data_IF_259072069809
#
_entry.id   IF_259072069809
#
_cell.length_a   1.000
_cell.length_b   1.000
_cell.length_c   1.000
_cell.angle_alpha   90.00
_cell.angle_beta   90.00
_cell.angle_gamma   90.00
#
_symmetry.space_group_name_H-M   'P 1'
#
loop_
_entity.id
_entity.type
_entity.pdbx_description
1 polymer ?
#
# COMPACT_ATOMS: atom_id res chain seq x y z
N UNK A 1 -18.39 43.16 -50.24
CA UNK A 1 -18.52 43.35 -52.01
C UNK A 1 -17.69 44.12 -52.01
N UNK A 2 -16.80 43.77 -52.95
CA UNK A 2 -15.04 44.51 -53.53
C UNK A 2 -14.17 43.31 -53.08
N UNK A 3 -12.95 42.99 -53.71
CA UNK A 3 -12.43 42.57 -53.53
C UNK A 3 -11.22 42.99 -54.19
N UNK A 4 -9.56 43.77 -53.90
CA UNK A 4 -8.33 43.79 -54.96
C UNK A 4 -6.83 43.72 -53.37
N UNK A 5 -5.95 43.20 -53.53
CA UNK A 5 -5.20 42.83 -54.19
C UNK A 5 -4.04 44.09 -54.63
N UNK A 6 -2.95 44.23 -54.41
CA UNK A 6 -1.63 42.87 -54.45
C UNK A 6 -0.79 43.11 -53.18
N UNK A 7 0.63 42.63 -52.95
CA UNK A 7 1.35 41.51 -54.12
C UNK A 7 1.90 40.56 -53.45
N UNK A 8 2.77 39.77 -53.72
CA UNK A 8 4.12 39.09 -53.36
C UNK A 8 5.78 39.53 -53.73
N UNK A 9 6.77 39.33 -53.12
CA UNK A 9 7.15 37.27 -52.76
C UNK A 9 8.43 37.81 -52.00
N UNK A 10 8.51 36.24 -51.81
CA UNK A 10 9.92 35.59 -51.46
C UNK A 10 9.97 35.51 -50.34
N UNK A 11 10.77 34.34 -49.84
CA UNK A 11 11.92 33.17 -50.87
C UNK A 11 11.77 31.63 -50.30
N UNK A 12 12.36 31.02 -50.69
CA UNK A 12 12.15 29.19 -51.01
C UNK A 12 13.13 28.52 -51.18
N UNK A 13 13.07 27.34 -50.84
CA UNK A 13 14.50 26.26 -50.95
C UNK A 13 15.46 26.38 -50.54
N UNK A 14 16.88 25.44 -50.05
CA UNK A 14 15.92 24.02 -49.83
C UNK A 14 16.89 22.68 -48.97
N UNK A 15 16.37 22.42 -48.95
CA UNK A 15 16.75 20.69 -48.38
C UNK A 15 18.37 20.11 -48.55
N UNK A 16 18.74 19.23 -47.72
CA UNK A 16 19.92 17.81 -48.09
C UNK A 16 21.30 17.84 -47.37
N UNK A 17 21.50 17.08 -47.24
CA UNK A 17 23.26 17.01 -46.39
C UNK A 17 23.16 16.07 -45.17
N UNK A 18 22.77 14.36 -45.58
CA UNK A 18 23.11 13.54 -45.08
C UNK A 18 23.98 11.95 -45.78
N UNK A 19 25.52 12.44 -45.53
CA UNK A 19 26.56 11.47 -45.67
C UNK A 19 27.29 11.46 -44.96
N UNK A 20 28.26 10.51 -44.18
CA UNK A 20 29.65 11.06 -43.84
C UNK A 20 30.01 10.04 -42.48
N UNK A 21 29.81 9.10 -42.39
CA UNK A 21 30.65 7.48 -41.36
C UNK A 21 31.40 7.26 -42.09
N UNK A 22 32.88 7.36 -42.48
CA UNK A 22 33.94 6.74 -42.51
C UNK A 22 35.44 7.07 -41.65
N UNK A 23 35.99 6.50 -41.11
CA UNK A 23 36.83 6.81 -39.77
C UNK A 23 37.04 6.07 -38.86
N UNK A 24 37.19 4.59 -38.86
CA UNK A 24 37.77 4.13 -37.59
C UNK A 24 39.54 3.76 -38.64
N UNK A 25 40.04 3.97 -37.07
CA UNK A 25 41.13 3.29 -37.08
C UNK A 25 42.59 4.20 -36.02
N UNK A 26 43.15 3.96 -35.08
CA UNK A 26 43.75 4.86 -34.04
C UNK A 26 43.15 5.85 -33.50
N UNK A 27 44.09 6.77 -32.36
CA UNK A 27 45.21 6.32 -31.84
C UNK A 27 45.09 6.08 -30.04
N UNK A 28 45.83 5.45 -29.25
CA UNK A 28 45.96 5.71 -27.18
C UNK A 28 46.56 7.07 -27.53
N UNK A 29 46.31 8.32 -27.24
CA UNK A 29 46.98 9.33 -26.89
C UNK A 29 46.43 9.93 -25.24
N UNK A 30 47.14 10.51 -24.27
CA UNK A 30 46.78 10.26 -22.84
C UNK A 30 47.05 12.35 -22.61
N UNK A 31 46.23 12.32 -21.91
CA UNK A 31 45.96 13.77 -20.83
C UNK A 31 45.61 15.05 -21.87
N UNK A 32 44.63 15.59 -21.96
CA UNK A 32 43.94 16.64 -22.34
C UNK A 32 43.24 17.86 -21.03
N UNK A 33 44.11 18.05 -20.14
CA UNK A 33 42.77 18.17 -18.77
C UNK A 33 43.15 19.94 -19.22
N UNK A 34 41.62 20.21 -19.63
CA UNK A 34 41.18 21.47 -19.09
C UNK A 34 39.46 21.75 -19.81
N UNK A 35 38.83 21.77 -18.76
CA UNK A 35 37.43 21.47 -18.98
C UNK A 35 36.60 21.97 -17.71
N UNK A 36 36.89 22.92 -17.30
CA UNK A 36 36.18 23.02 -15.90
C UNK A 36 35.12 24.36 -15.93
N UNK A 37 33.96 24.47 -16.58
CA UNK A 37 33.58 25.44 -16.34
C UNK A 37 31.57 24.70 -16.98
N UNK A 38 31.23 24.02 -15.68
CA UNK A 38 29.70 23.48 -15.46
C UNK A 38 29.24 23.14 -14.35
N UNK A 39 29.45 24.05 -12.90
CA UNK A 39 29.24 23.74 -11.89
C UNK A 39 28.35 25.14 -11.18
N UNK A 40 27.86 25.37 -11.20
CA UNK A 40 26.64 26.10 -10.30
C UNK A 40 25.36 25.65 -10.50
N UNK A 41 25.15 25.86 -9.17
CA UNK A 41 23.11 25.31 -9.22
C UNK A 41 22.94 24.41 -8.62
N UNK A 42 23.43 23.28 -7.34
CA UNK A 42 23.21 22.36 -6.77
C UNK A 42 23.62 22.68 -5.33
N UNK A 43 23.23 23.51 -4.71
CA UNK A 43 23.52 24.03 -3.64
C UNK A 43 22.47 23.00 -2.40
N UNK A 44 22.85 22.24 -1.65
CA UNK A 44 22.45 21.76 -0.39
C UNK A 44 20.92 20.37 -0.58
N UNK A 45 21.12 19.62 -0.91
CA UNK A 45 20.74 18.21 -0.66
C UNK A 45 21.12 17.06 -0.23
N UNK A 46 20.97 16.74 1.01
CA UNK A 46 22.18 15.81 1.39
C UNK A 46 22.26 14.78 1.53
N UNK A 47 23.47 14.10 0.37
CA UNK A 47 23.66 12.69 0.42
C UNK A 47 24.68 12.65 1.04
N UNK A 48 24.13 11.98 2.41
CA UNK A 48 25.12 11.90 3.63
C UNK A 48 25.88 10.61 3.36
N UNK A 49 27.62 10.72 3.47
CA UNK A 49 27.85 10.04 3.29
C UNK A 49 28.80 8.73 4.84
N UNK A 50 27.03 7.99 5.00
CA UNK A 50 27.48 7.15 6.01
C UNK A 50 26.48 6.10 5.39
N UNK A 51 26.95 4.77 4.52
CA UNK A 51 25.84 4.08 4.03
C UNK A 51 25.22 4.60 2.78
N UNK A 52 25.13 5.50 2.09
CA UNK A 52 24.98 6.53 1.12
C UNK A 52 25.11 5.58 -0.23
N UNK A 53 24.18 6.12 -1.80
CA UNK A 53 24.46 5.95 -2.55
C UNK A 53 26.03 6.08 -3.34
N UNK A 54 26.34 4.63 -4.13
CA UNK A 54 27.38 4.21 -4.68
C UNK A 54 28.33 5.41 -5.90
N UNK A 55 29.00 6.00 -4.94
CA UNK A 55 30.03 6.89 -5.68
C UNK A 55 31.21 5.97 -6.10
N UNK A 56 31.99 6.31 -7.40
CA UNK A 56 32.90 5.55 -7.79
C UNK A 56 34.45 6.16 -7.10
N UNK A 57 34.27 7.51 -6.98
CA UNK A 57 34.99 8.37 -6.57
C UNK A 57 35.48 8.48 -5.09
N UNK A 58 34.33 8.37 -4.11
CA UNK A 58 34.18 7.66 -2.66
C UNK A 58 35.07 6.85 -2.69
N UNK A 59 35.09 5.03 -3.59
CA UNK A 59 35.61 3.77 -3.24
C UNK A 59 36.57 4.34 -3.69
N UNK A 60 36.98 4.91 -4.78
CA UNK A 60 38.52 5.07 -5.15
C UNK A 60 39.16 5.80 -3.71
N UNK A 61 39.17 6.66 -3.53
CA UNK A 61 39.46 7.78 -1.87
C UNK A 61 39.95 6.94 -1.04
N UNK A 62 38.35 5.91 -0.72
CA UNK A 62 38.44 4.89 0.46
C UNK A 62 39.04 3.53 0.05
N UNK A 63 39.99 3.22 -1.19
CA UNK A 63 40.70 2.58 -1.39
C UNK A 63 42.27 2.86 -0.68
N UNK A 64 42.55 3.67 -2.00
CA UNK A 64 43.85 4.46 -1.28
C UNK A 64 43.77 5.27 0.30
N UNK A 65 42.90 5.32 0.65
CA UNK A 65 43.06 5.16 2.11
C UNK A 65 43.36 4.36 2.79
N UNK A 66 42.83 2.88 2.28
CA UNK A 66 42.90 2.11 2.73
C UNK A 66 44.15 1.11 3.17
N UNK A 67 45.15 1.64 1.60
CA UNK A 67 46.30 1.16 1.30
C UNK A 67 47.40 1.33 2.22
N UNK A 68 47.08 2.88 2.37
CA UNK A 68 47.48 4.05 3.00
C UNK A 68 47.87 3.63 4.47
N UNK A 69 46.65 3.11 5.09
CA UNK A 69 46.76 2.64 6.85
C UNK A 69 47.19 1.65 7.09
N UNK A 70 46.54 0.01 5.49
CA UNK A 70 46.71 -1.16 6.27
C UNK A 70 48.22 -1.66 6.23
N UNK A 71 49.07 -1.09 5.88
CA UNK A 71 50.47 -1.48 5.71
C UNK A 71 50.44 -3.04 5.39
N UNK A 72 51.15 -3.95 5.77
CA UNK A 72 51.27 -5.25 5.67
C UNK A 72 50.54 -6.17 6.60
N UNK A 73 49.04 -6.64 6.07
CA UNK A 73 48.70 -7.62 6.89
C UNK A 73 48.73 -9.49 5.92
N UNK A 74 48.64 -10.18 6.48
CA UNK A 74 48.54 -11.56 6.26
C UNK A 74 47.67 -11.80 6.03
N UNK A 75 46.32 -11.32 6.53
CA UNK A 75 45.13 -11.97 6.61
C UNK A 75 44.36 -12.32 7.91
N UNK A 76 45.40 -12.03 9.07
CA UNK A 76 45.04 -12.65 10.27
C UNK A 76 43.30 -12.01 10.34
N UNK A 77 42.44 -12.39 11.86
CA UNK A 77 41.68 -12.01 12.24
C UNK A 77 42.52 -11.06 13.40
N UNK A 78 41.93 -9.69 13.24
CA UNK A 78 42.16 -8.40 14.24
C UNK A 78 41.57 -8.89 15.84
N UNK A 79 42.66 -8.97 16.51
CA UNK A 79 42.87 -9.20 18.24
C UNK A 79 41.80 -8.02 18.44
N UNK A 80 40.60 -8.83 19.48
CA UNK A 80 39.73 -8.34 20.47
C UNK A 80 38.27 -8.69 19.85
N UNK A 81 38.41 -9.39 18.69
CA UNK A 81 36.94 -10.25 18.02
C UNK A 81 36.44 -10.73 19.46
N UNK A 82 35.18 -10.60 19.95
CA UNK A 82 35.03 -10.68 20.85
C UNK A 82 32.77 -11.61 20.61
N UNK A 83 33.12 -11.67 19.13
CA UNK A 83 31.35 -12.06 18.71
C UNK A 83 31.30 -13.57 19.42
N UNK A 84 30.11 -13.82 18.72
CA UNK A 84 29.51 -15.42 18.67
C UNK A 84 30.75 -16.47 18.22
N UNK A 85 30.87 -17.35 18.76
CA UNK A 85 31.16 -18.25 17.54
C UNK A 85 30.37 -19.47 16.99
N UNK A 86 29.41 -19.57 17.06
CA UNK A 86 28.22 -19.73 16.23
C UNK A 86 27.82 -18.85 15.07
N UNK A 87 27.00 -19.09 14.20
CA UNK A 87 26.64 -18.53 13.25
C UNK A 87 25.36 -18.74 12.72
N UNK A 88 24.25 -19.76 13.94
CA UNK A 88 23.40 -20.39 13.64
C UNK A 88 22.00 -19.37 13.14
N UNK A 89 20.92 -20.06 12.41
CA UNK A 89 19.65 -19.50 12.64
C UNK A 89 19.44 -19.19 13.99
N UNK A 90 18.63 -18.13 14.01
CA UNK A 90 17.65 -18.00 15.51
C UNK A 90 16.66 -18.87 16.08
N UNK A 91 17.44 -18.67 17.28
CA UNK A 91 16.34 -19.93 18.26
C UNK A 91 15.62 -19.47 18.90
N UNK A 92 15.51 -17.55 18.28
CA UNK A 92 13.79 -16.81 19.52
C UNK A 92 13.92 -15.43 19.01
N UNK A 93 12.21 -15.05 19.56
CA UNK A 93 12.23 -13.67 19.13
C UNK A 93 12.98 -12.42 19.77
N UNK A 94 13.62 -12.90 20.47
CA UNK A 94 14.74 -11.69 21.42
C UNK A 94 15.81 -11.67 20.38
N UNK A 95 16.62 -12.94 20.09
CA UNK A 95 17.71 -12.92 18.68
C UNK A 95 16.98 -12.54 17.38
N UNK A 96 15.80 -12.75 16.67
CA UNK A 96 15.62 -12.22 15.53
C UNK A 96 15.34 -10.60 15.56
N UNK A 97 14.59 -10.35 17.15
CA UNK A 97 14.46 -9.05 16.77
C UNK A 97 16.01 -8.17 16.84
N UNK A 98 16.83 -9.04 17.21
CA UNK A 98 18.22 -8.33 17.54
C UNK A 98 19.11 -8.24 16.24
N UNK A 99 18.90 -9.38 15.42
CA UNK A 99 19.26 -9.72 13.83
C UNK A 99 18.18 -8.46 12.88
N UNK A 100 16.99 -8.44 13.16
CA UNK A 100 16.57 -6.94 12.51
C UNK A 100 16.87 -5.69 12.99
N UNK A 101 17.33 -5.22 14.29
CA UNK A 101 17.54 -4.14 14.48
C UNK A 101 19.03 -4.42 13.67
N UNK A 102 19.52 -4.92 13.15
CA UNK A 102 21.42 -4.81 12.45
C UNK A 102 20.95 -4.39 10.93
N UNK A 103 19.59 -4.92 10.28
CA UNK A 103 19.54 -3.93 9.15
C UNK A 103 19.08 -3.44 8.88
N UNK A 104 19.23 -2.51 7.57
CA UNK A 104 18.74 -1.26 6.93
C UNK A 104 17.43 -1.49 7.01
N UNK A 105 16.69 0.06 6.66
CA UNK A 105 15.06 0.15 6.84
C UNK A 105 14.48 -0.44 5.76
N UNK A 106 15.02 -0.97 4.43
CA UNK A 106 14.43 -1.65 3.42
C UNK A 106 14.68 -3.37 3.82
N UNK A 107 15.81 -3.96 3.87
CA UNK A 107 15.87 -5.38 4.31
C UNK A 107 14.69 -5.50 5.60
N UNK A 108 14.53 -4.76 6.53
CA UNK A 108 13.68 -4.93 7.83
C UNK A 108 12.46 -5.03 6.89
N UNK A 109 11.52 -4.32 6.01
CA UNK A 109 10.46 -4.51 5.46
C UNK A 109 10.54 -5.62 4.92
N UNK A 110 11.26 -6.16 4.06
CA UNK A 110 11.38 -7.36 3.11
C UNK A 110 10.72 -8.37 4.18
N UNK A 111 12.35 -8.53 5.13
CA UNK A 111 11.92 -9.98 6.17
C UNK A 111 10.22 -10.02 6.91
N UNK A 112 9.92 -8.83 7.04
CA UNK A 112 8.74 -8.54 7.80
C UNK A 112 7.48 -9.27 7.05
N UNK A 113 7.67 -8.41 6.17
CA UNK A 113 6.51 -8.16 4.88
C UNK A 113 6.08 -9.66 4.17
N UNK A 114 7.08 -10.38 3.83
CA UNK A 114 7.64 -12.50 3.69
C UNK A 114 6.77 -12.58 5.06
N UNK A 115 7.47 -12.28 6.27
CA UNK A 115 6.76 -12.90 7.78
C UNK A 115 5.17 -12.88 7.37
N UNK A 116 4.57 -11.65 7.13
CA UNK A 116 2.87 -11.73 7.22
C UNK A 116 2.53 -12.16 6.25
N UNK A 117 3.04 -11.90 4.81
CA UNK A 117 2.70 -12.57 3.60
C UNK A 117 2.19 -14.14 3.42
N UNK A 118 3.26 -14.56 4.87
CA UNK A 118 3.43 -16.21 4.62
C UNK A 118 2.38 -16.88 5.27
N UNK A 119 1.62 -16.39 5.33
CA UNK A 119 0.44 -16.32 6.70
C UNK A 119 -0.95 -16.78 5.33
N UNK A 120 -1.07 -16.38 3.86
CA UNK A 120 -2.15 -16.74 3.39
C UNK A 120 -1.96 -17.30 2.29
N UNK A 121 -2.81 -18.06 1.96
CA UNK A 121 -2.85 -18.62 0.59
C UNK A 121 -3.97 -18.50 -0.27
N UNK A 122 -3.75 -18.66 -1.60
CA UNK A 122 -4.74 -17.96 -2.75
C UNK A 122 -5.36 -19.44 -3.64
N UNK A 123 -6.33 -19.25 -3.82
CA UNK A 123 -6.91 -20.68 -4.51
C UNK A 123 -8.83 -19.83 -5.31
N UNK A 124 -8.92 -20.32 -6.49
CA UNK A 124 -10.76 -20.25 -6.79
C UNK A 124 -11.37 -21.18 -5.89
N UNK A 125 -12.07 -20.82 -5.52
CA UNK A 125 -13.44 -21.48 -4.34
C UNK A 125 -14.78 -20.91 -5.06
N UNK A 126 -15.40 -22.32 -5.81
CA UNK A 126 -16.35 -22.24 -7.09
C UNK A 126 -16.07 -20.84 -8.05
N UNK A 127 -17.26 -19.94 -7.89
CA UNK A 127 -17.10 -19.05 -8.53
C UNK A 127 -16.52 -17.66 -7.84
N UNK A 128 -15.81 -17.78 -6.74
CA UNK A 128 -15.00 -16.75 -5.99
C UNK A 128 -13.44 -16.84 -6.09
N UNK A 129 -12.97 -16.09 -5.69
CA UNK A 129 -11.41 -15.71 -4.89
C UNK A 129 -11.35 -16.41 -3.59
N UNK A 130 -10.96 -17.03 -3.13
CA UNK A 130 -10.59 -17.34 -1.62
C UNK A 130 -9.03 -16.82 -1.08
N UNK A 131 -9.12 -16.03 0.09
CA UNK A 131 -7.67 -15.98 0.74
C UNK A 131 -8.12 -16.88 1.66
N UNK A 132 -7.24 -17.93 2.28
CA UNK A 132 -7.23 -18.26 2.93
C UNK A 132 -5.98 -18.47 4.41
N UNK A 133 -6.58 -18.62 5.25
CA UNK A 133 -5.05 -18.34 6.84
C UNK A 133 -5.36 -20.18 7.74
N UNK A 134 -4.16 -20.81 7.53
CA UNK A 134 -4.60 -22.11 8.19
C UNK A 134 -4.94 -23.50 7.62
N UNK A 135 -5.09 -22.89 6.15
CA UNK A 135 -5.95 -23.91 5.42
C UNK A 135 -7.52 -23.55 5.53
N UNK A 136 -7.90 -22.50 6.10
CA UNK A 136 -9.22 -21.80 6.15
C UNK A 136 -9.51 -20.99 6.08
N UNK A 137 -10.52 -20.72 4.77
CA UNK A 137 -11.19 -19.05 4.14
C UNK A 137 -11.29 -17.99 5.08
N UNK A 138 -10.05 -17.33 5.12
CA UNK A 138 -10.53 -15.92 5.63
C UNK A 138 -11.69 -15.00 4.83
N UNK A 139 -11.49 -14.97 3.63
CA UNK A 139 -12.19 -14.24 2.72
C UNK A 139 -12.26 -14.59 1.35
N UNK A 140 -13.64 -14.51 1.21
CA UNK A 140 -14.07 -15.46 -0.43
C UNK A 140 -14.46 -14.09 -1.19
N UNK A 141 -14.14 -13.95 -2.33
CA UNK A 141 -14.61 -12.87 -3.32
C UNK A 141 -15.24 -13.51 -4.48
N UNK A 142 -16.52 -13.43 -4.74
CA UNK A 142 -16.69 -13.33 -6.23
C UNK A 142 -16.95 -11.76 -6.82
N UNK A 143 -16.43 -11.82 -7.88
CA UNK A 143 -16.10 -11.00 -8.86
C UNK A 143 -17.52 -10.49 -9.65
N UNK A 144 -17.61 -9.10 -10.00
CA UNK A 144 -18.70 -8.47 -10.61
C UNK A 144 -18.96 -9.31 -11.95
N UNK A 145 -20.38 -9.17 -12.39
CA UNK A 145 -20.52 -10.08 -13.56
C UNK A 145 -20.32 -8.52 -14.82
N UNK A 146 -20.86 -9.06 -15.86
CA UNK A 146 -20.95 -7.07 -16.69
C UNK A 146 -22.08 -6.51 -16.48
N UNK A 147 -23.33 -7.09 -16.30
CA UNK A 147 -24.52 -6.67 -15.25
C UNK A 147 -24.06 -5.74 -14.74
N UNK A 148 -23.16 -6.06 -13.27
CA UNK A 148 -23.23 -5.26 -12.45
C UNK A 148 -22.20 -3.73 -12.64
N UNK A 149 -20.82 -4.42 -13.24
CA UNK A 149 -20.01 -3.08 -13.47
C UNK A 149 -21.02 -2.34 -14.47
N UNK A 150 -21.52 -2.76 -15.66
CA UNK A 150 -22.26 -1.49 -16.74
C UNK A 150 -23.38 -0.79 -15.64
N UNK A 151 -23.54 -1.66 -14.70
CA UNK A 151 -24.75 -0.08 -14.35
C UNK A 151 -24.42 0.52 -13.51
N UNK A 152 -22.99 0.75 -12.81
CA UNK A 152 -22.06 2.00 -11.97
C UNK A 152 -21.64 2.54 -13.33
N UNK A 153 -21.52 2.65 -14.88
CA UNK A 153 -21.23 3.36 -15.31
C UNK A 153 -21.84 4.87 -15.48
N UNK A 154 -22.66 5.15 -15.02
CA UNK A 154 -23.28 6.79 -14.73
C UNK A 154 -22.75 7.50 -13.32
N UNK A 155 -22.34 6.17 -12.78
CA UNK A 155 -21.38 6.69 -11.54
C UNK A 155 -20.26 7.70 -11.59
N UNK A 156 -19.44 6.61 -12.87
CA UNK A 156 -18.09 6.81 -12.83
C UNK A 156 -18.39 8.24 -13.77
N UNK A 157 -19.25 8.56 -14.53
CA UNK A 157 -19.47 9.71 -15.30
C UNK A 157 -19.90 10.71 -14.26
N UNK A 158 -20.81 10.74 -13.38
CA UNK A 158 -21.02 11.71 -12.44
C UNK A 158 -19.21 11.98 -11.76
N UNK A 159 -18.91 11.20 -10.92
CA UNK A 159 -18.00 11.12 -10.84
C UNK A 159 -16.51 12.40 -11.13
N UNK A 160 -16.60 11.61 -13.10
CA UNK A 160 -15.16 12.79 -13.85
C UNK A 160 -15.80 13.97 -13.50
N UNK A 161 -16.78 14.80 -13.53
CA UNK A 161 -16.93 16.12 -13.32
C UNK A 161 -15.96 16.43 -11.99
N UNK A 162 -15.88 15.91 -11.29
CA UNK A 162 -14.51 16.24 -9.91
C UNK A 162 -13.36 15.80 -10.39
N UNK A 163 -12.87 15.83 -11.55
CA UNK A 163 -11.56 15.53 -11.46
C UNK A 163 -10.78 16.87 -11.22
N UNK A 164 -11.07 17.87 -12.01
CA UNK A 164 -10.43 18.93 -11.81
C UNK A 164 -10.09 19.36 -10.49
N UNK A 165 -10.95 19.64 -9.19
CA UNK A 165 -10.61 19.65 -7.80
C UNK A 165 -9.78 18.43 -6.99
N UNK A 166 -9.54 17.14 -7.60
CA UNK A 166 -9.29 16.28 -7.22
C UNK A 166 -8.14 15.41 -8.12
N UNK A 167 -7.28 16.03 -9.09
CA UNK A 167 -6.48 15.77 -9.63
C UNK A 167 -4.98 16.04 -9.37
N UNK A 168 -4.54 16.93 -8.21
CA UNK A 168 -3.09 16.94 -7.27
C UNK A 168 -3.29 15.79 -6.53
N UNK A 169 -4.52 15.46 -5.94
CA UNK A 169 -4.53 14.17 -4.59
C UNK A 169 -4.21 12.90 -5.06
N UNK A 170 -5.37 12.49 -6.79
CA UNK A 170 -5.40 11.42 -7.65
C UNK A 170 -3.67 11.35 -7.53
N UNK A 171 -3.15 11.92 -8.16
CA UNK A 171 -1.85 11.96 -8.79
C UNK A 171 -0.67 11.59 -7.59
N UNK A 172 -0.94 12.05 -6.81
CA UNK A 172 -0.12 12.19 -5.11
C UNK A 172 -0.20 10.80 -4.45
N UNK A 173 -1.75 10.41 -4.56
CA UNK A 173 -2.01 9.05 -4.01
C UNK A 173 -1.56 7.02 -4.95
N UNK A 174 -1.08 8.05 -6.26
CA UNK A 174 -0.18 6.80 -7.04
C UNK A 174 0.92 6.41 -6.82
N UNK A 175 1.53 7.22 -5.94
CA UNK A 175 2.98 6.57 -5.91
C UNK A 175 3.01 6.28 -3.67
N UNK A 176 2.48 7.06 -3.46
CA UNK A 176 2.47 7.71 -2.08
C UNK A 176 0.98 7.69 -0.90
N UNK A 177 0.80 6.80 -0.61
CA UNK A 177 -0.27 6.65 0.08
C UNK A 177 -0.16 7.15 2.01
N UNK A 178 1.12 6.42 2.35
CA UNK A 178 1.41 6.65 3.62
C UNK A 178 1.66 7.83 3.97
N UNK A 179 2.01 8.83 3.39
CA UNK A 179 1.91 10.60 3.98
C UNK A 179 0.87 10.80 4.48
N UNK A 180 -0.18 10.93 3.42
CA UNK A 180 -2.07 10.59 3.68
C UNK A 180 -2.36 10.59 5.26
N UNK A 181 -2.44 9.18 5.34
CA UNK A 181 -2.57 8.71 7.15
C UNK A 181 -1.00 9.44 8.04
N UNK A 182 -0.18 9.34 7.50
CA UNK A 182 1.09 10.54 8.00
C UNK A 182 0.78 11.66 8.78
N UNK A 183 -0.18 12.29 7.73
CA UNK A 183 -0.29 13.71 7.98
C UNK A 183 -1.53 13.96 9.46
N UNK A 184 -2.17 12.78 9.21
CA UNK A 184 -3.10 12.04 9.99
C UNK A 184 -2.90 11.60 11.51
N UNK A 185 -2.02 11.26 11.52
CA UNK A 185 -1.14 10.22 12.33
C UNK A 185 0.10 10.56 12.74
N UNK A 186 0.28 11.59 12.61
CA UNK A 186 1.86 11.85 13.06
C UNK A 186 2.87 10.69 12.93
N UNK A 187 2.73 10.21 11.84
CA UNK A 187 3.76 9.04 11.58
C UNK A 187 5.32 9.92 11.29
N UNK A 188 6.48 9.63 11.98
CA UNK A 188 7.81 9.48 11.43
C UNK A 188 8.74 8.93 12.06
N UNK A 189 9.91 8.80 11.14
CA UNK A 189 10.71 7.84 11.56
C UNK A 189 11.59 7.69 13.10
N UNK A 190 11.53 8.58 13.76
CA UNK A 190 11.84 9.48 14.93
C UNK A 190 10.81 9.11 15.94
N UNK A 191 9.91 8.76 15.93
CA UNK A 191 8.60 8.91 16.85
C UNK A 191 7.56 7.34 16.61
N UNK A 192 7.54 7.06 15.09
CA UNK A 192 6.34 6.56 15.24
C UNK A 192 7.52 4.87 14.19
N UNK A 193 8.87 4.69 14.55
CA UNK A 193 9.48 4.12 13.95
C UNK A 193 8.68 2.07 13.46
N UNK A 194 8.22 1.86 14.76
CA UNK A 194 7.59 0.63 14.94
C UNK A 194 6.38 0.53 14.13
N UNK A 195 5.74 1.66 14.49
CA UNK A 195 4.24 2.16 13.61
C UNK A 195 4.19 1.86 12.21
N UNK A 196 5.98 2.30 11.74
CA UNK A 196 5.89 2.39 10.30
C UNK A 196 6.41 1.04 9.58
N UNK A 197 7.26 0.60 10.32
CA UNK A 197 7.55 -0.52 9.95
C UNK A 197 6.87 -2.21 9.88
N UNK A 198 5.61 -2.03 10.76
CA UNK A 198 4.54 -3.07 11.02
C UNK A 198 3.89 -2.47 9.54
N UNK A 199 3.49 -1.19 9.36
CA UNK A 199 2.28 -0.71 8.23
C UNK A 199 3.36 -0.91 7.00
N UNK A 200 4.69 -1.33 6.88
CA UNK A 200 5.75 -1.62 6.27
C UNK A 200 5.35 -3.01 5.38
N UNK A 201 5.21 -3.66 6.49
CA UNK A 201 4.76 -5.34 6.81
C UNK A 201 3.55 -5.45 6.08
N UNK A 202 2.75 -4.96 6.41
CA UNK A 202 0.91 -4.98 6.29
C UNK A 202 0.73 -4.57 4.84
N UNK A 203 1.89 -3.62 4.22
CA UNK A 203 1.74 -2.92 2.70
C UNK A 203 2.54 -4.47 2.02
N UNK A 204 3.55 -4.59 2.45
CA UNK A 204 3.91 -5.55 1.69
C UNK A 204 3.11 -7.16 1.64
N UNK A 205 2.21 -7.55 2.45
CA UNK A 205 1.55 -8.54 2.64
C UNK A 205 0.75 -8.08 1.33
N UNK A 206 -0.23 -6.98 1.69
CA UNK A 206 -1.60 -6.71 0.93
C UNK A 206 -1.47 -6.33 -0.19
N UNK A 207 -0.79 -5.95 -0.60
CA UNK A 207 -0.59 -5.75 -2.33
C UNK A 207 -0.15 -6.89 -2.58
N UNK A 208 0.82 -7.71 -2.68
CA UNK A 208 1.00 -9.43 -3.04
C UNK A 208 -0.15 -10.39 -2.88
N UNK A 209 -1.19 -9.86 -1.67
CA UNK A 209 -2.34 -11.25 -1.84
C UNK A 209 -3.46 -10.30 -2.80
N UNK A 210 -3.54 -9.11 -2.91
CA UNK A 210 -4.38 -8.20 -3.79
C UNK A 210 -4.34 -8.27 -5.53
N UNK A 211 -2.36 -8.50 -5.51
CA UNK A 211 -2.41 -8.46 -7.00
C UNK A 211 -2.37 -10.48 -7.24
N UNK A 212 -2.45 -11.33 -6.27
CA UNK A 212 -3.24 -12.38 -6.34
C UNK A 212 -4.38 -12.76 -6.84
N UNK A 213 -4.56 -11.99 -5.96
CA UNK A 213 -6.94 -12.52 -6.13
C UNK A 213 -6.65 -11.41 -8.03
N UNK A 214 -5.91 -10.25 -8.16
CA UNK A 214 -6.24 -9.55 -9.64
C UNK A 214 -5.92 -10.61 -10.70
N UNK A 215 -4.86 -11.98 -10.32
CA UNK A 215 -4.59 -12.79 -11.34
C UNK A 215 -5.80 -13.08 -11.75
N UNK A 216 -6.03 -13.93 -10.40
CA UNK A 216 -7.43 -15.16 -10.51
C UNK A 216 -8.44 -14.13 -11.18
N UNK A 217 -8.90 -13.04 -10.73
CA UNK A 217 -10.12 -12.49 -11.48
C UNK A 217 -9.60 -11.55 -12.67
N UNK A 218 -11.07 -11.26 -13.65
CA UNK A 218 -10.76 -11.15 -14.97
C UNK A 218 -11.91 -9.85 -15.11
N UNK A 219 -11.87 -8.97 -14.67
CA UNK A 219 -12.69 -8.10 -14.25
C UNK A 219 -12.41 -7.23 -15.75
N UNK A 220 -12.91 -6.33 -16.95
CA UNK A 220 -12.19 -5.65 -17.43
C UNK A 220 -12.54 -3.72 -16.70
N UNK A 221 -11.22 -3.05 -17.07
CA UNK A 221 -11.79 -1.93 -16.98
C UNK A 221 -12.48 -1.15 -17.37
N UNK A 222 -12.72 0.17 -16.96
CA UNK A 222 -13.91 1.20 -17.41
C UNK A 222 -14.04 1.18 -18.57
N UNK A 223 -12.78 1.92 -19.25
CA UNK A 223 -12.51 2.12 -20.50
C UNK A 223 -12.89 0.97 -21.39
N UNK A 224 -12.70 -0.32 -20.83
CA UNK A 224 -12.86 -1.46 -22.43
C UNK A 224 -14.45 -1.21 -22.33
N UNK A 225 -15.19 -0.72 -21.00
CA UNK A 225 -16.97 -0.84 -21.76
C UNK A 225 -16.93 0.13 -22.08
N UNK A 226 -16.28 1.69 -22.10
CA UNK A 226 -16.83 2.95 -23.28
C UNK A 226 -15.54 3.57 -22.53
N UNK A 227 -14.87 3.90 -24.39
CA UNK A 227 -13.61 4.81 -24.13
C UNK A 227 -14.10 6.30 -23.62
N UNK A 228 -15.70 6.77 -23.89
CA UNK A 228 -15.94 7.89 -23.48
C UNK A 228 -15.64 8.54 -21.70
N UNK A 229 -14.89 7.35 -20.99
CA UNK A 229 -14.19 7.32 -19.34
C UNK A 229 -13.39 8.68 -19.62
N UNK A 230 -12.77 7.94 -20.76
CA UNK A 230 -11.02 8.92 -20.74
C UNK A 230 -10.45 9.11 -19.39
N UNK A 231 -9.56 7.72 -19.15
CA UNK A 231 -9.43 8.00 -17.46
C UNK A 231 -8.04 9.15 -17.79
N UNK A 232 -8.14 9.64 -16.15
CA UNK A 232 -6.85 11.09 -16.47
C UNK A 232 -5.33 10.36 -15.74
N UNK A 233 -5.55 8.95 -15.54
CA UNK A 233 -4.31 8.77 -14.93
C UNK A 233 -3.82 7.40 -16.08
N UNK A 234 -2.40 6.83 -16.03
CA UNK A 234 -2.64 5.56 -17.08
C UNK A 234 -3.10 4.38 -16.36
N UNK A 235 -3.55 3.72 -17.16
CA UNK A 235 -4.81 2.87 -17.00
C UNK A 235 -3.46 1.26 -16.69
N UNK A 236 -4.19 0.42 -15.79
CA UNK A 236 -2.78 -0.39 -15.33
C UNK A 236 -3.09 -1.58 -16.38
N UNK A 237 -2.46 -2.01 -16.65
CA UNK A 237 -2.80 -3.40 -17.62
C UNK A 237 -3.04 -4.73 -16.99
N UNK A 238 -3.88 -4.69 -15.55
CA UNK A 238 -4.32 -5.71 -14.85
C UNK A 238 -5.61 -5.52 -14.52
N UNK A 239 -6.32 -6.56 -14.40
CA UNK A 239 -8.40 -6.53 -13.80
C UNK A 239 -8.32 -5.65 -13.07
N UNK A 240 -9.45 -4.89 -13.01
CA UNK A 240 -9.99 -3.96 -12.50
C UNK A 240 -10.35 -4.12 -10.58
N UNK A 241 -10.70 -5.75 -10.34
CA UNK A 241 -11.24 -5.85 -9.60
C UNK A 241 -10.18 -6.79 -8.31
N UNK A 242 -10.16 -6.90 -7.14
CA UNK A 242 -10.78 -5.82 -6.42
C UNK A 242 -9.62 -4.17 -6.67
N UNK A 243 -9.98 -3.40 -5.53
CA UNK A 243 -9.68 -2.19 -6.15
C UNK A 243 -8.03 -2.12 -5.31
N UNK A 244 -7.06 -2.06 -6.13
CA UNK A 244 -5.62 -1.91 -5.20
C UNK A 244 -5.52 -0.69 -4.01
N UNK A 245 -5.74 0.48 -4.46
CA UNK A 245 -5.67 1.72 -3.95
C UNK A 245 -6.73 1.64 -2.94
N UNK A 246 -7.54 0.91 -2.99
CA UNK A 246 -8.88 1.27 -1.62
C UNK A 246 -8.20 -0.54 -0.61
N UNK A 247 -7.60 -1.10 -1.09
CA UNK A 247 -7.22 -2.43 -0.15
C UNK A 247 -5.94 -1.82 0.35
N UNK A 248 -5.17 -1.25 -0.19
CA UNK A 248 -4.36 -1.04 0.60
C UNK A 248 -4.18 0.10 1.35
N UNK A 249 -5.37 1.38 1.39
CA UNK A 249 -5.44 2.28 2.27
C UNK A 249 -6.38 1.78 3.09
N UNK A 250 -7.48 0.96 3.44
CA UNK A 250 -8.23 0.21 3.83
C UNK A 250 -7.53 -0.92 4.92
N UNK A 251 -6.42 -1.18 4.77
CA UNK A 251 -5.48 -1.88 5.34
C UNK A 251 -4.24 -0.94 6.41
N UNK A 252 -3.85 -0.18 5.59
CA UNK A 252 -3.15 0.96 6.66
C UNK A 252 -4.75 1.53 7.44
N UNK A 253 -5.77 1.93 7.26
CA UNK A 253 -6.71 2.41 7.89
C UNK A 253 -7.05 1.46 9.32
N UNK A 254 -6.96 0.11 8.87
CA UNK A 254 -7.03 -0.85 9.83
C UNK A 254 -6.27 -1.04 10.73
N UNK A 255 -4.70 -1.12 10.47
CA UNK A 255 -3.77 -1.15 11.18
C UNK A 255 -3.79 0.48 12.04
N UNK A 256 -4.04 0.88 11.46
CA UNK A 256 -4.09 2.61 12.73
C UNK A 256 -4.96 2.31 13.69
N UNK A 257 -6.02 1.95 13.25
CA UNK A 257 -7.32 1.92 13.97
C UNK A 257 -7.23 0.71 15.29
N UNK A 258 -6.46 -0.45 15.07
CA UNK A 258 -6.38 -1.37 15.88
C UNK A 258 -5.08 -1.49 16.81
N UNK A 259 -4.18 -0.61 16.28
CA UNK A 259 -3.00 -0.33 17.41
C UNK A 259 -3.08 0.84 18.08
N UNK A 260 -4.21 1.83 18.25
CA UNK A 260 -4.64 2.86 18.88
C UNK A 260 -5.44 2.14 19.74
N UNK A 261 -6.30 1.56 19.45
CA UNK A 261 -7.47 0.53 20.28
C UNK A 261 -6.51 -0.23 21.05
N UNK A 262 -5.87 -1.08 20.70
CA UNK A 262 -4.90 -1.92 21.57
C UNK A 262 -4.33 -1.24 22.70
N UNK A 263 -3.60 -0.02 22.43
CA UNK A 263 -3.54 1.02 23.34
C UNK A 263 -3.75 1.78 24.47
N UNK A 264 -5.23 1.80 23.84
CA UNK A 264 -6.31 2.54 24.60
C UNK A 264 -6.64 1.19 25.79
N UNK A 265 -7.30 0.09 25.21
CA UNK A 265 -7.21 -1.12 26.24
C UNK A 265 -6.29 -1.24 27.09
N UNK A 266 -5.12 -1.40 26.99
CA UNK A 266 -3.86 -1.57 27.67
C UNK A 266 -3.24 -0.82 28.67
N UNK A 267 -3.95 0.47 28.22
CA UNK A 267 -4.00 1.70 29.12
C UNK A 267 -4.74 1.74 30.17
N UNK A 268 -6.24 1.48 29.99
CA UNK A 268 -7.38 1.04 30.73
C UNK A 268 -6.82 -0.14 31.37
N UNK A 269 -6.58 -0.74 30.81
CA UNK A 269 -6.53 -2.37 32.12
C UNK A 269 -5.36 -2.16 32.78
N UNK A 270 -4.39 -1.24 32.31
CA UNK A 270 -2.81 -1.60 33.44
C UNK A 270 -1.92 -2.56 32.55
N UNK A 271 -2.52 -3.48 31.57
CA UNK A 271 -1.63 -4.24 30.98
C UNK A 271 -0.43 -4.15 30.27
N UNK A 272 0.61 -5.25 30.69
CA UNK A 272 2.01 -5.11 29.64
C UNK A 272 2.17 -5.46 28.85
N UNK A 273 1.30 -6.48 27.94
CA UNK A 273 0.72 -7.48 26.71
C UNK A 273 -0.07 -6.30 26.00
N UNK A 274 0.34 -5.80 24.91
CA UNK A 274 -0.99 -5.51 24.42
C UNK A 274 -1.97 -6.39 23.60
N UNK A 275 -3.04 -6.08 23.43
CA UNK A 275 -4.12 -6.72 22.37
C UNK A 275 -4.11 -6.64 21.11
N UNK A 276 -5.18 -7.06 20.65
CA UNK A 276 -5.35 -6.45 19.27
C UNK A 276 -5.81 -5.50 18.87
N UNK A 277 -6.86 -5.29 19.72
CA UNK A 277 -7.60 -3.94 19.19
C UNK A 277 -9.27 -4.94 17.92
N UNK A 278 -9.26 -5.97 18.09
CA UNK A 278 -9.77 -5.98 16.74
C UNK A 278 -11.40 -6.04 17.13
N UNK A 279 -11.75 -6.32 18.47
CA UNK A 279 -13.12 -6.54 18.78
C UNK A 279 -13.34 -5.43 18.97
N UNK A 280 -12.92 -4.09 19.27
CA UNK A 280 -13.27 -2.62 19.08
C UNK A 280 -13.97 -2.41 17.88
N UNK A 281 -12.76 -2.47 17.31
CA UNK A 281 -12.98 -2.31 15.54
C UNK A 281 -14.13 -2.84 15.06
N UNK A 282 -14.52 -4.22 15.13
CA UNK A 282 -15.44 -5.02 14.66
C UNK A 282 -16.86 -4.30 15.37
N UNK A 283 -16.96 -3.98 16.70
CA UNK A 283 -17.78 -3.25 17.12
C UNK A 283 -18.52 -1.76 16.43
N UNK A 284 -17.68 -1.33 16.27
CA UNK A 284 -17.41 0.17 15.54
C UNK A 284 -17.46 0.04 14.20
N UNK A 285 -17.35 -1.00 13.45
CA UNK A 285 -17.29 -0.69 11.62
C UNK A 285 -18.73 -1.22 11.50
N UNK A 286 -20.09 -1.74 11.76
CA UNK A 286 -21.01 -1.66 11.49
C UNK A 286 -21.78 -0.23 11.77
N UNK A 287 -22.89 -0.02 10.99
CA UNK A 287 -23.31 1.10 10.71
C UNK A 287 -24.78 0.89 10.01
N UNK A 288 -26.21 1.00 11.09
CA UNK A 288 -27.47 0.82 10.21
C UNK A 288 -27.79 1.97 9.21
N UNK A 289 -28.36 1.25 8.25
CA UNK A 289 -28.47 1.98 7.21
C UNK A 289 -29.16 3.03 7.56
N UNK A 290 -29.81 3.99 6.95
CA UNK A 290 -30.58 5.71 7.75
C UNK A 290 -29.84 6.23 8.72
N UNK A 291 -28.55 5.21 9.91
CA UNK A 291 -28.46 6.10 10.65
C UNK A 291 -27.50 7.32 10.64
N UNK A 292 -28.30 8.49 11.41
CA UNK A 292 -27.83 9.89 11.73
C UNK A 292 -26.28 10.29 11.38
N UNK A 293 -25.79 10.87 11.25
CA UNK A 293 -24.63 11.60 11.22
C UNK A 293 -24.09 12.22 12.38
N UNK A 294 -23.16 11.82 13.40
CA UNK A 294 -23.41 12.63 14.68
C UNK A 294 -22.87 13.81 14.74
N UNK A 295 -23.20 15.07 15.17
CA UNK A 295 -23.23 16.05 14.99
C UNK A 295 -21.56 16.30 15.81
N UNK A 296 -20.92 17.32 15.19
CA UNK A 296 -19.61 18.02 15.83
C UNK A 296 -18.08 16.99 14.91
N UNK A 297 -17.08 17.06 15.41
CA UNK A 297 -15.65 16.38 14.45
C UNK A 297 -16.24 15.23 14.83
N UNK A 298 -15.76 14.29 13.68
CA UNK A 298 -15.96 13.10 13.52
C UNK A 298 -14.67 12.75 14.68
N UNK A 299 -15.26 11.07 14.77
CA UNK A 299 -14.13 10.39 16.00
C UNK A 299 -12.88 9.85 14.45
N UNK A 300 -11.67 9.34 15.42
CA UNK A 300 -10.37 9.30 15.04
C UNK A 300 -10.36 8.02 14.14
N UNK A 301 -11.35 6.63 14.26
CA UNK A 301 -11.88 5.81 13.13
C UNK A 301 -12.53 6.11 11.80
N UNK A 302 -13.74 7.21 12.58
CA UNK A 302 -14.78 7.79 11.21
C UNK A 302 -13.55 8.42 10.52
N UNK A 303 -12.14 9.16 11.12
CA UNK A 303 -11.37 10.17 10.20
C UNK A 303 -10.09 9.24 8.98
N UNK A 304 -9.92 8.13 9.55
CA UNK A 304 -8.97 6.80 9.23
C UNK A 304 -9.44 6.91 8.31
N UNK A 305 -11.00 5.62 8.45
CA UNK A 305 -11.67 5.08 7.05
C UNK A 305 -12.45 6.69 6.09
N UNK A 306 -12.68 7.47 6.55
CA UNK A 306 -12.83 8.43 5.34
C UNK A 306 -11.95 8.57 4.44
N UNK A 307 -10.94 8.94 5.22
CA UNK A 307 -9.39 9.14 4.48
C UNK A 307 -9.42 7.92 3.09
N UNK A 308 -9.48 6.37 3.77
CA UNK A 308 -9.34 5.43 3.25
C UNK A 308 -10.58 5.31 2.00
N UNK A 309 -11.92 5.96 2.17
CA UNK A 309 -12.54 5.77 1.09
C UNK A 309 -12.52 6.67 0.37
N UNK A 310 -12.06 8.23 0.56
CA UNK A 310 -11.42 9.32 -0.49
C UNK A 310 -10.20 8.39 -1.38
N UNK A 311 -9.66 8.10 -0.86
CA UNK A 311 -8.22 7.16 -1.44
C UNK A 311 -8.92 6.52 -2.57
N UNK A 312 -9.73 5.82 -2.32
CA UNK A 312 -10.63 4.65 -3.38
C UNK A 312 -11.30 5.49 -4.30
N UNK A 313 -12.18 6.41 -3.58
CA UNK A 313 -12.93 6.94 -4.58
C UNK A 313 -12.59 7.78 -5.48
N UNK A 314 -11.27 8.42 -5.29
CA UNK A 314 -10.42 9.06 -6.17
C UNK A 314 -10.31 8.05 -7.32
N UNK A 315 -10.46 6.81 -7.28
CA UNK A 315 -9.56 6.01 -8.56
C UNK A 315 -11.20 5.62 -9.13
N UNK A 316 -12.34 6.10 -9.38
CA UNK A 316 -13.76 6.05 -9.80
C UNK A 316 -13.60 7.33 -10.61
N UNK A 317 -13.13 8.40 -9.77
CA UNK A 317 -12.72 9.68 -10.28
C UNK A 317 -12.14 9.90 -11.19
N UNK A 318 -10.73 9.19 -11.22
CA UNK A 318 -9.25 8.77 -12.09
C UNK A 318 -10.01 7.88 -13.26
N UNK A 319 -11.39 7.57 -13.28
CA UNK A 319 -12.08 6.80 -14.25
C UNK A 319 -11.74 5.09 -14.89
N UNK A 320 -10.61 4.53 -13.17
CA UNK A 320 -9.68 3.72 -13.70
C UNK A 320 -10.55 2.44 -12.78
N UNK A 321 -11.47 2.74 -11.85
CA UNK A 321 -12.18 1.69 -10.91
C UNK A 321 -13.30 1.64 -11.15
N UNK A 322 -14.10 0.82 -10.87
CA UNK A 322 -15.26 0.45 -10.24
C UNK A 322 -15.82 0.72 -8.73
N UNK A 323 -16.96 1.21 -8.23
CA UNK A 323 -17.17 1.49 -7.12
C UNK A 323 -17.43 -0.03 -5.92
N UNK A 324 -17.76 -1.40 -6.67
CA UNK A 324 -17.59 -2.84 -6.44
C UNK A 324 -16.06 -2.76 -6.38
N UNK A 325 -15.43 -2.27 -7.25
CA UNK A 325 -14.02 -2.84 -6.97
C UNK A 325 -13.58 -2.19 -5.71
N UNK A 326 -13.80 -0.91 -5.27
CA UNK A 326 -13.29 -0.09 -4.38
C UNK A 326 -14.37 -0.86 -2.40
N UNK A 327 -15.18 -1.32 -2.98
CA UNK A 327 -15.92 -1.94 -1.78
C UNK A 327 -15.20 -3.30 -1.38
N UNK A 328 -15.13 -4.07 -1.98
CA UNK A 328 -14.23 -5.58 -2.28
C UNK A 328 -13.15 -5.46 -1.90
N UNK A 329 -12.36 -4.48 -2.63
CA UNK A 329 -11.20 -4.14 -2.03
C UNK A 329 -10.89 -3.83 -0.42
N UNK A 330 -11.65 -2.67 -0.18
CA UNK A 330 -11.93 -2.37 1.33
C UNK A 330 -12.19 -3.35 2.54
N UNK A 331 -12.57 -4.90 1.74
CA UNK A 331 -13.12 -5.66 2.71
C UNK A 331 -12.13 -6.40 2.73
N UNK A 332 -11.08 -6.77 1.43
CA UNK A 332 -10.28 -7.52 1.16
C UNK A 332 -9.01 -6.77 2.33
N UNK A 333 -8.85 -5.76 1.86
CA UNK A 333 -7.58 -4.64 3.00
C UNK A 333 -8.30 -4.99 5.25
N UNK A 334 -9.22 -4.85 5.01
CA UNK A 334 -9.46 -4.99 6.36
C UNK A 334 -9.28 -6.73 6.30
N UNK A 335 -9.67 -7.29 5.77
CA UNK A 335 -10.09 -8.82 6.60
C UNK A 335 -8.46 -9.70 6.36
N UNK A 336 -7.76 -8.97 5.58
CA UNK A 336 -6.29 -9.79 5.61
C UNK A 336 -5.36 -8.96 6.91
N UNK A 337 -5.45 -7.83 6.97
CA UNK A 337 -5.16 -6.74 7.63
C UNK A 337 -5.58 -7.63 9.23
N UNK A 338 -6.86 -7.60 9.47
CA UNK A 338 -7.24 -8.41 10.66
C UNK A 338 -6.62 -9.46 11.11
N UNK A 339 -5.83 -10.58 9.95
CA UNK A 339 -5.50 -11.36 10.22
C UNK A 339 -3.77 -11.41 10.38
N UNK A 340 -3.23 -10.35 10.09
CA UNK A 340 -1.67 -10.29 10.08
C UNK A 340 -1.79 -9.63 11.94
N UNK A 341 -2.72 -8.40 12.03
CA UNK A 341 -3.08 -8.42 13.53
C UNK A 341 -3.33 -9.26 14.60
N UNK A 342 -4.40 -10.19 14.30
CA UNK A 342 -4.20 -11.34 15.36
C UNK A 342 -2.96 -12.09 15.18
N UNK A 343 -2.28 -12.47 14.49
CA UNK A 343 -1.17 -13.88 14.20
C UNK A 343 -0.03 -12.50 15.44
N UNK A 344 0.14 -10.87 14.85
CA UNK A 344 1.17 -10.74 15.44
C UNK A 344 0.18 -10.74 17.25
N UNK A 345 -0.47 -10.38 17.35
CA UNK A 345 -1.02 -10.25 18.94
C UNK A 345 -0.91 -11.30 19.81
N UNK A 346 0.06 -12.33 19.18
CA UNK A 346 -0.01 -13.87 19.64
C UNK A 346 -0.97 -15.07 18.93
N UNK A 347 -1.89 -14.87 18.57
CA UNK A 347 -2.92 -15.59 17.44
C UNK A 347 -4.34 -15.05 18.04
N UNK A 348 -5.44 -15.57 17.76
CA UNK A 348 -6.77 -15.30 18.03
C UNK A 348 -7.99 -15.68 16.95
N UNK A 349 -9.04 -15.45 17.07
CA UNK A 349 -10.38 -15.58 16.33
C UNK A 349 -10.50 -13.92 15.45
N UNK A 350 -10.59 -14.04 14.08
CA UNK A 350 -10.92 -13.02 13.17
C UNK A 350 -12.17 -13.83 12.51
N UNK A 351 -13.17 -12.95 12.20
CA UNK A 351 -14.57 -13.12 11.57
C UNK A 351 -14.04 -13.63 9.53
N UNK A 352 -14.74 -14.49 9.07
CA UNK A 352 -14.73 -15.29 8.22
C UNK A 352 -15.75 -14.40 7.38
N UNK A 353 -15.08 -13.69 5.96
CA UNK A 353 -16.07 -12.56 5.21
C UNK A 353 -16.33 -13.56 4.27
N UNK A 354 -17.73 -12.67 3.26
CA UNK A 354 -18.03 -13.81 2.26
C UNK A 354 -18.71 -12.61 1.20
N UNK A 355 -18.27 -11.94 0.27
CA UNK A 355 -18.93 -10.85 -0.68
C UNK A 355 -18.91 -11.43 -2.07
N UNK A 356 -20.36 -10.59 -2.70
CA UNK A 356 -20.22 -11.14 -4.32
C UNK A 356 -20.64 -10.02 -4.86
N UNK A 357 -20.52 -9.56 -6.40
CA UNK A 357 -20.38 -8.46 -7.07
C UNK A 357 -21.81 -7.86 -7.04
N UNK A 358 -22.52 -8.83 -7.33
CA UNK A 358 -24.14 -8.71 -7.71
C UNK A 358 -24.86 -8.42 -6.38
N UNK A 359 -24.07 -8.24 -5.21
CA UNK A 359 -24.39 -7.91 -4.31
C UNK A 359 -24.67 -6.58 -4.05
N UNK A 360 -23.48 -6.05 -4.61
CA UNK A 360 -22.79 -4.64 -4.40
C UNK A 360 -23.95 -3.68 -5.18
N UNK A 361 -25.58 -3.73 -4.65
CA UNK A 361 -26.01 -2.74 -5.71
C UNK A 361 -27.56 -1.97 -4.67
N UNK A 362 -28.32 -1.41 -4.90
CA UNK A 362 -29.35 -0.44 -3.92
C UNK A 362 -30.63 -1.53 -4.88
N UNK A 363 -31.75 -1.56 -4.07
CA UNK A 363 -32.82 -1.88 -4.25
C UNK A 363 -33.88 -0.83 -4.65
N UNK A 364 -34.28 -0.99 -5.90
CA UNK A 364 -34.86 -0.08 -6.52
C UNK A 364 -36.20 -0.03 -6.73
N UNK A 365 -37.37 1.26 -7.47
CA UNK A 365 -38.48 1.02 -7.56
C UNK A 365 -39.17 -0.31 -8.33
N UNK A 366 -39.98 -0.50 -7.98
CA UNK A 366 -41.07 -2.01 -8.88
C UNK A 366 -39.94 -3.17 -8.63
N UNK A 367 -39.05 -3.57 -8.09
CA UNK A 367 -38.19 -4.04 -8.01
C UNK A 367 -37.40 -4.35 -9.09
N UNK A 368 -36.74 -3.15 -9.46
CA UNK A 368 -35.44 -2.79 -10.35
C UNK A 368 -34.16 -3.08 -8.86
N UNK A 369 -33.03 -2.62 -9.52
CA UNK A 369 -31.76 -2.89 -9.00
C UNK A 369 -31.09 -1.73 -9.85
N UNK A 370 -30.85 -0.73 -8.86
CA UNK A 370 -29.95 0.86 -9.41
C UNK A 370 -28.06 0.45 -8.50
N UNK A 371 -27.52 0.98 -9.35
CA UNK A 371 -25.81 1.36 -9.01
C UNK A 371 -25.77 1.43 -7.38
N UNK A 372 -24.74 0.97 -6.74
CA UNK A 372 -24.22 1.56 -5.36
C UNK A 372 -22.80 2.15 -5.27
N UNK A 373 -23.16 3.36 -5.19
CA UNK A 373 -21.10 4.19 -5.02
C UNK A 373 -21.23 3.85 -3.50
N UNK A 374 -19.51 3.67 -4.18
CA UNK A 374 -18.37 3.63 -2.71
C UNK A 374 -18.31 5.02 -1.19
N UNK A 375 -18.78 4.90 -0.60
CA UNK A 375 -18.30 5.51 0.39
C UNK A 375 -18.04 4.85 1.92
N UNK A 376 -17.59 5.58 2.57
CA UNK A 376 -17.84 4.83 4.06
C UNK A 376 -18.98 4.39 4.97
N UNK A 377 -20.00 5.49 4.32
CA UNK A 377 -21.33 4.78 4.88
C UNK A 377 -21.84 3.47 4.23
N UNK A 378 -21.37 3.60 2.85
CA UNK A 378 -22.16 2.54 2.56
C UNK A 378 -21.22 0.70 2.71
N UNK A 379 -19.88 1.19 2.80
CA UNK A 379 -19.23 0.14 4.15
C UNK A 379 -19.35 -0.58 4.89
N UNK A 380 -20.26 0.39 5.91
CA UNK A 380 -20.26 0.57 7.10
C UNK A 380 -21.36 0.06 7.19
N UNK A 381 -22.52 -0.14 6.03
CA UNK A 381 -23.91 -0.72 5.72
C UNK A 381 -23.77 -2.10 5.57
N UNK A 382 -23.12 -2.37 4.67
CA UNK A 382 -22.84 -3.47 4.25
C UNK A 382 -22.58 -4.55 5.63
N UNK A 383 -21.42 -3.58 6.28
CA UNK A 383 -21.30 -4.47 7.35
C UNK A 383 -22.07 -4.59 8.32
N UNK A 384 -22.92 -4.09 8.64
CA UNK A 384 -24.63 -4.02 8.92
C UNK A 384 -25.26 -4.88 8.92
N UNK A 385 -25.46 -5.97 7.34
CA UNK A 385 -25.88 -6.82 7.09
C UNK A 385 -26.09 -8.10 7.68
N UNK A 386 -27.26 -8.44 7.60
CA UNK A 386 -27.45 -9.78 8.44
C UNK A 386 -28.71 -10.91 7.39
N UNK A 387 -28.03 -12.25 7.73
CA UNK A 387 -28.87 -13.41 6.57
C UNK A 387 -27.93 -12.80 5.44
N UNK A 388 -28.77 -13.62 4.65
CA UNK A 388 -28.51 -13.62 2.94
C UNK A 388 -27.71 -12.46 2.37
N UNK A 389 -26.75 -12.90 1.76
CA UNK A 389 -25.53 -11.24 1.47
C UNK A 389 -24.68 -10.49 2.59
N UNK A 390 -25.12 -11.40 3.01
CA UNK A 390 -24.50 -10.91 4.71
C UNK A 390 -22.95 -10.37 4.47
N UNK A 391 -22.11 -9.92 4.47
CA UNK A 391 -20.66 -10.21 4.45
C UNK A 391 -20.01 -10.87 5.55
N UNK A 392 -20.08 -11.32 7.05
CA UNK A 392 -19.86 -12.23 7.44
C UNK A 392 -20.50 -12.47 8.64
N UNK A 393 -20.58 -13.60 9.62
CA UNK A 393 -21.74 -14.50 10.32
C UNK A 393 -20.59 -14.49 11.71
N UNK A 394 -21.48 -15.94 12.33
CA UNK A 394 -20.65 -16.34 13.16
C UNK A 394 -19.20 -16.49 12.94
N UNK A 395 -19.16 -17.22 11.54
CA UNK A 395 -17.88 -17.69 11.49
C UNK A 395 -16.82 -17.08 11.76
N UNK A 396 -15.95 -17.73 12.39
CA UNK A 396 -14.35 -17.67 12.28
C UNK A 396 -13.02 -18.11 12.15
N UNK A 397 -12.06 -17.87 11.97
CA UNK A 397 -11.29 -18.61 11.75
C UNK A 397 -10.39 -18.12 12.84
N UNK A 398 -9.59 -19.43 13.33
CA UNK A 398 -8.02 -18.97 14.41
C UNK A 398 -7.52 -18.69 13.73
N UNK A 399 -6.51 -17.81 14.02
CA UNK A 399 -4.90 -18.03 13.58
C UNK A 399 -4.26 -18.42 14.48
N UNK A 400 -2.76 -19.68 14.15
CA UNK A 400 -1.83 -20.02 14.32
C UNK A 400 -1.34 -19.28 15.07
N UNK A 401 -0.32 -19.27 16.67
CA UNK A 401 0.27 -18.59 17.17
C UNK A 401 1.24 -18.55 16.60
N UNK A 402 1.90 -17.24 16.66
CA UNK A 402 3.51 -17.28 15.42
C UNK A 402 4.69 -18.15 16.32
N UNK A 403 5.38 -18.62 14.97
CA UNK A 403 6.72 -19.71 15.47
C UNK A 403 8.01 -18.47 17.08
N UNK A 404 8.29 -19.40 17.92
CA UNK A 404 9.25 -18.70 18.48
C UNK A 404 10.33 -17.58 18.04
N UNK A 405 10.60 -17.74 16.46
CA UNK A 405 11.38 -16.50 16.13
C UNK A 405 11.04 -15.54 15.53
N UNK A 406 9.51 -15.75 14.95
CA UNK A 406 8.81 -14.48 14.36
C UNK A 406 9.21 -13.35 14.69
N UNK A 407 9.62 -11.97 13.73
CA UNK A 407 9.30 -11.12 14.46
C UNK A 407 8.29 -9.60 14.54
N UNK A 408 6.88 -10.15 13.49
CA UNK A 408 5.92 -9.36 13.73
C UNK A 408 5.28 -9.15 14.79
N UNK A 409 5.54 -10.49 16.35
CA UNK A 409 4.96 -9.95 17.55
C UNK A 409 5.55 -8.71 18.23
N UNK A 410 6.64 -9.27 18.24
CA UNK A 410 8.01 -8.05 18.76
C UNK A 410 7.53 -6.53 18.09
N UNK A 411 7.38 -6.79 17.14
CA UNK A 411 7.02 -5.28 16.67
C UNK A 411 5.72 -4.71 16.72
N UNK A 412 5.16 -5.63 16.46
CA UNK A 412 3.49 -5.17 17.27
C UNK A 412 3.55 -5.26 18.50
N UNK A 413 3.96 -5.37 19.70
CA UNK A 413 4.12 -4.82 20.69
C UNK A 413 4.69 -3.36 21.19
N UNK A 414 5.81 -3.27 20.06
CA UNK A 414 6.50 -2.01 20.13
C UNK A 414 5.73 -1.04 19.12
N UNK A 415 4.96 -1.14 18.24
CA UNK A 415 4.31 -0.27 17.65
C UNK A 415 2.94 0.15 18.44
N UNK A 416 2.53 -0.73 19.62
CA UNK A 416 0.96 -0.18 20.28
C UNK A 416 2.02 0.20 21.46
N UNK A 417 2.97 0.15 21.62
CA UNK A 417 3.84 0.45 23.07
C UNK A 417 3.74 2.32 22.49
N UNK A 418 4.12 2.72 21.55
CA UNK A 418 4.36 3.94 20.69
C UNK A 418 2.96 5.02 21.35
N UNK A 419 1.69 4.35 20.73
CA UNK A 419 0.41 4.94 21.10
C UNK A 419 0.12 4.84 22.36
N UNK A 420 0.72 4.47 23.40
CA UNK A 420 0.49 4.34 24.61
C UNK A 420 0.18 5.95 25.36
N UNK A 421 -0.44 6.20 26.39
CA UNK A 421 -0.30 7.59 27.20
C UNK A 421 0.40 7.50 28.24
N UNK A 422 0.75 6.06 28.71
CA UNK A 422 2.01 6.56 29.66
C UNK A 422 3.50 6.24 29.25
N UNK A 423 3.59 6.89 28.10
CA UNK A 423 5.21 7.25 27.36
C UNK A 423 5.06 8.30 26.96
N UNK A 424 4.74 8.99 26.92
CA UNK A 424 4.68 10.47 26.56
C UNK A 424 5.33 11.88 27.65
#
# INVERSE_FOLDING_TARGET
MSVAGVHGVHGVHGVHGVHGVHGVHGVHGVHGVHGVHGVHGVHGVAGVHLGGATSGTLSAALAVTAEALGGYWDGTPAPGWTGPTTFGPSASAAEELARLKRLDAAPRNVVLGREALSLFQLAPEGDAVAVSVGGSTLVALTPPRYEDIARELPILRAAADLRDDRMAEILAQQGDLMSFFGAQQWLSGTRRQWTLLFLGAVYAAVSAVEMGVKHLCTVPRAIDLSPLIQPVIQTPGHSSYPSGHSTEAHAFATALACLRLAAAEADASGATTAGSGIAALMDWLPLAEGTPVPEGPPDFLTLLFRLAARIADNRTVAGVHFPVDSAHGGLLGLSTTLAIIAHAAGGGTVPVFRARGQDWARPGEGGTVGPRDFTLRELRAAMAQTGAGAWHGADTVTLPAPAAWHSLPVVWQAAVAEWRQSGV
#
